data_IF_729513610977
#
_entry.id   IF_729513610977
#
_cell.length_a   1.000
_cell.length_b   1.000
_cell.length_c   1.000
_cell.angle_alpha   90.00
_cell.angle_beta   90.00
_cell.angle_gamma   90.00
#
_symmetry.space_group_name_H-M   'P 1'
#
loop_
_entity.id
_entity.type
_entity.pdbx_description
1 polymer ?
#
# COMPACT_ATOMS: atom_id res chain seq x y z
N UNK A 1 -16.04 -33.05 -16.81
CA UNK A 1 -15.10 -31.72 -16.79
C UNK A 1 -15.34 -31.23 -15.59
N UNK A 2 -14.80 -31.46 -14.27
CA UNK A 2 -14.85 -30.62 -13.28
C UNK A 2 -13.58 -29.53 -13.53
N UNK A 3 -14.32 -28.65 -13.84
CA UNK A 3 -13.07 -27.70 -13.63
C UNK A 3 -12.87 -27.07 -12.54
N UNK A 4 -11.13 -27.56 -11.87
CA UNK A 4 -10.60 -27.05 -10.84
C UNK A 4 -10.99 -26.06 -10.16
N UNK A 5 -12.14 -26.00 -9.36
CA UNK A 5 -12.70 -24.57 -8.93
C UNK A 5 -11.49 -24.27 -8.07
N UNK A 6 -10.53 -23.22 -8.54
CA UNK A 6 -9.43 -22.93 -7.83
C UNK A 6 -10.14 -22.13 -6.51
N UNK A 7 -10.06 -22.96 -5.08
CA UNK A 7 -10.11 -22.28 -3.95
C UNK A 7 -9.25 -21.15 -3.85
N UNK A 8 -9.90 -20.12 -3.95
CA UNK A 8 -9.11 -18.89 -3.32
C UNK A 8 -9.42 -19.17 -1.84
N UNK A 9 -8.90 -19.83 -1.30
CA UNK A 9 -8.98 -20.11 -0.01
C UNK A 9 -8.32 -18.77 0.94
N UNK A 10 -9.00 -18.06 2.06
CA UNK A 10 -8.72 -16.82 2.80
C UNK A 10 -9.35 -15.68 1.81
N UNK A 11 -9.91 -15.41 0.51
CA UNK A 11 -10.35 -14.13 -0.07
C UNK A 11 -11.23 -13.86 0.48
N UNK A 12 -12.54 -14.20 1.30
CA UNK A 12 -13.43 -14.23 1.85
C UNK A 12 -12.97 -13.64 3.45
N UNK A 13 -11.92 -14.02 3.90
CA UNK A 13 -11.69 -14.08 5.34
C UNK A 13 -10.33 -12.87 5.46
N UNK A 14 -9.96 -12.38 4.37
CA UNK A 14 -8.72 -11.94 4.70
C UNK A 14 -9.20 -10.36 5.15
N UNK A 15 -8.44 -10.39 6.52
CA UNK A 15 -8.59 -9.08 7.28
C UNK A 15 -7.95 -7.70 6.86
N UNK A 16 -8.10 -7.07 6.03
CA UNK A 16 -6.99 -5.84 5.37
C UNK A 16 -6.68 -4.87 6.57
N UNK A 17 -7.83 -4.56 7.72
CA UNK A 17 -7.70 -3.89 8.78
C UNK A 17 -6.21 -4.19 9.71
N UNK A 18 -6.83 -5.85 9.80
CA UNK A 18 -5.67 -6.37 10.39
C UNK A 18 -4.42 -6.22 10.27
N UNK A 19 -4.25 -6.29 9.15
CA UNK A 19 -2.84 -6.50 8.05
C UNK A 19 -2.12 -5.02 8.07
N UNK A 20 -3.08 -3.32 8.23
CA UNK A 20 -2.43 -2.73 8.35
C UNK A 20 -2.19 -2.35 9.90
N UNK A 21 -2.89 -2.65 11.03
CA UNK A 21 -2.69 -3.20 12.67
C UNK A 21 -1.15 -3.36 12.58
N UNK A 22 -1.27 -5.08 11.61
CA UNK A 22 -0.10 -5.59 12.24
C UNK A 22 1.60 -5.36 11.69
N UNK A 23 1.28 -4.19 10.52
CA UNK A 23 2.48 -4.23 9.50
C UNK A 23 2.64 -2.52 9.36
N UNK A 24 1.77 -1.37 9.31
CA UNK A 24 1.88 -0.06 9.67
C UNK A 24 1.46 0.53 10.42
N UNK A 25 1.17 0.17 11.70
CA UNK A 25 0.56 1.07 12.73
C UNK A 25 1.61 2.27 13.29
N UNK A 26 2.84 1.67 13.06
CA UNK A 26 3.83 3.12 13.96
C UNK A 26 3.73 2.53 15.36
N UNK A 27 3.65 1.38 16.17
CA UNK A 27 3.96 1.14 17.03
C UNK A 27 5.63 1.02 16.72
N UNK A 28 6.31 1.56 18.08
CA UNK A 28 7.44 1.49 18.38
C UNK A 28 7.95 0.55 17.97
N UNK A 29 7.45 -0.69 18.81
CA UNK A 29 7.55 -2.07 18.88
C UNK A 29 7.60 -3.22 17.94
N UNK A 30 7.23 -2.25 16.71
CA UNK A 30 7.09 -2.66 15.28
C UNK A 30 8.33 -3.60 14.94
N UNK A 31 8.39 -4.97 15.28
CA UNK A 31 9.86 -5.54 14.61
C UNK A 31 9.87 -5.81 13.08
N UNK A 32 9.12 -5.08 12.24
CA UNK A 32 9.35 -5.29 10.78
C UNK A 32 8.94 -3.54 10.14
N UNK A 33 9.21 -3.15 10.52
CA UNK A 33 9.25 -1.43 10.21
C UNK A 33 10.51 -1.46 8.89
N UNK A 34 11.34 -1.94 9.83
CA UNK A 34 12.83 -1.76 8.01
C UNK A 34 12.00 -2.51 7.04
N UNK A 35 11.50 -3.52 7.36
CA UNK A 35 11.62 -4.64 6.16
C UNK A 35 10.21 -4.37 5.67
N UNK A 36 8.76 -4.04 5.86
CA UNK A 36 8.09 -3.50 5.12
C UNK A 36 7.77 -1.99 5.21
N UNK A 37 8.41 -1.26 5.54
CA UNK A 37 7.85 0.25 5.42
C UNK A 37 9.61 0.94 4.94
N UNK A 38 10.25 0.81 5.35
CA UNK A 38 11.61 2.12 5.14
C UNK A 38 12.17 1.14 3.56
N UNK A 39 12.91 -0.11 4.02
CA UNK A 39 13.29 -0.18 2.54
C UNK A 39 12.66 -0.71 1.60
N UNK A 40 11.27 -1.00 1.47
CA UNK A 40 10.44 -1.03 0.33
C UNK A 40 10.09 0.88 -0.36
N UNK A 41 10.02 1.61 0.74
CA UNK A 41 9.71 3.26 0.04
C UNK A 41 11.50 3.35 -0.78
N UNK A 42 12.30 3.07 0.37
CA UNK A 42 14.25 3.65 -0.16
C UNK A 42 13.79 3.23 -1.78
N UNK A 43 13.67 2.24 -2.01
CA UNK A 43 13.85 1.62 -3.41
C UNK A 43 12.90 1.78 -4.50
N UNK A 44 11.64 2.48 -4.13
CA UNK A 44 10.84 2.82 -4.74
C UNK A 44 11.37 3.98 -5.10
N UNK A 45 11.64 4.76 -3.89
CA UNK A 45 11.64 6.12 -3.92
C UNK A 45 13.31 6.36 -5.29
N UNK A 46 14.23 5.64 -4.80
CA UNK A 46 15.03 5.10 -6.13
C UNK A 46 15.17 4.49 -7.56
N UNK A 47 13.75 3.91 -7.27
CA UNK A 47 13.25 3.24 -8.85
C UNK A 47 13.11 4.13 -9.46
N UNK A 48 11.85 5.02 -9.31
CA UNK A 48 11.15 6.30 -9.75
C UNK A 48 11.90 7.27 -9.92
N UNK A 49 13.08 7.53 -9.19
CA UNK A 49 13.87 8.84 -9.06
C UNK A 49 15.07 8.90 -10.45
N UNK A 50 15.74 7.63 -10.80
CA UNK A 50 16.10 7.22 -11.86
C UNK A 50 15.06 7.63 -13.30
N UNK A 51 14.01 7.65 -13.44
CA UNK A 51 13.10 8.29 -14.40
C UNK A 51 12.75 7.11 -15.48
N UNK A 52 12.94 6.11 -15.25
CA UNK A 52 13.00 5.09 -16.62
C UNK A 52 11.52 4.75 -15.73
N UNK A 53 10.83 4.85 -14.49
CA UNK A 53 9.61 4.01 -14.43
C UNK A 53 8.75 5.42 -14.42
N UNK A 54 7.35 5.56 -15.44
CA UNK A 54 6.81 6.72 -15.42
C UNK A 54 5.99 6.71 -16.37
N UNK A 55 4.84 6.95 -16.31
CA UNK A 55 3.74 6.86 -17.45
C UNK A 55 2.55 7.59 -17.24
N UNK A 56 1.58 7.39 -17.90
CA UNK A 56 0.22 8.04 -18.06
C UNK A 56 -0.87 7.21 -17.04
N UNK A 57 -0.70 5.93 -16.96
CA UNK A 57 -1.53 5.44 -16.12
C UNK A 57 -0.75 3.89 -15.44
N UNK A 58 -0.72 4.09 -13.98
CA UNK A 58 -0.62 3.14 -13.29
C UNK A 58 -1.80 2.29 -12.77
N UNK A 59 -1.54 0.78 -12.90
CA UNK A 59 -2.38 -0.56 -12.16
C UNK A 59 -1.24 -0.99 -11.02
N UNK A 60 -2.47 -0.67 -9.74
CA UNK A 60 -1.89 -0.68 -8.67
C UNK A 60 -2.61 -2.52 -8.19
N UNK A 61 -1.95 -3.45 -8.24
CA UNK A 61 -2.31 -4.64 -7.65
C UNK A 61 -1.81 -5.49 -6.31
N UNK A 62 -1.90 -4.68 -5.57
CA UNK A 62 -1.41 -5.16 -3.93
C UNK A 62 -2.05 -5.42 -3.07
N UNK A 63 -1.65 -6.39 -2.05
CA UNK A 63 -1.82 -7.09 -1.03
C UNK A 63 -2.77 -6.22 0.15
N UNK A 64 -4.21 -6.57 0.24
CA UNK A 64 -5.06 -5.99 1.49
C UNK A 64 -5.09 -4.23 0.74
N UNK A 65 -5.23 -3.48 1.92
CA UNK A 65 -5.52 -2.07 1.87
C UNK A 65 -4.23 -1.62 1.95
N UNK A 66 -3.31 -1.37 1.54
CA UNK A 66 -1.95 -1.23 1.54
C UNK A 66 -1.43 -0.04 0.29
N UNK A 67 -1.29 1.20 1.12
CA UNK A 67 -0.87 1.52 -0.35
C UNK A 67 0.84 3.13 0.04
N UNK A 68 1.35 2.74 0.94
CA UNK A 68 2.76 3.14 1.03
C UNK A 68 3.34 3.92 -0.08
N UNK A 69 3.43 2.14 -0.66
CA UNK A 69 4.54 1.96 -1.93
C UNK A 69 3.50 3.30 -2.88
N UNK A 70 2.59 3.25 -2.69
CA UNK A 70 1.41 4.65 -3.60
C UNK A 70 2.40 6.22 -3.73
N UNK A 71 3.26 6.47 -2.55
CA UNK A 71 3.47 8.14 -2.44
C UNK A 71 4.77 7.96 -3.00
N UNK A 72 5.60 6.90 -3.47
CA UNK A 72 6.45 7.10 -3.93
C UNK A 72 6.29 7.23 -5.79
N UNK A 73 4.90 6.86 -6.34
CA UNK A 73 4.58 6.37 -7.73
C UNK A 73 3.55 7.92 -7.60
N UNK A 74 2.59 8.31 -6.84
CA UNK A 74 2.49 9.54 -7.59
C UNK A 74 2.24 10.85 -8.47
N UNK A 75 4.06 10.84 -8.30
CA UNK A 75 4.83 12.01 -8.99
C UNK A 75 4.81 11.30 -10.76
N UNK A 76 4.94 10.20 -10.72
CA UNK A 76 5.45 9.82 -11.80
C UNK A 76 4.57 9.29 -12.85
N UNK A 77 3.12 9.01 -11.89
CA UNK A 77 1.72 8.87 -13.43
C UNK A 77 0.78 9.78 -13.04
N UNK A 78 -0.21 10.26 -13.85
CA UNK A 78 -0.97 10.65 -13.48
C UNK A 78 -2.35 10.29 -13.22
N UNK A 79 -2.52 8.81 -13.82
CA UNK A 79 -3.76 8.04 -13.14
C UNK A 79 -2.89 7.16 -12.25
N UNK A 80 -3.77 6.51 -11.01
CA UNK A 80 -3.42 5.57 -10.62
C UNK A 80 -4.73 4.47 -9.97
N UNK A 81 -4.83 3.79 -10.64
CA UNK A 81 -6.20 2.47 -10.29
C UNK A 81 -5.51 1.49 -9.70
N UNK A 82 -6.23 1.50 -8.62
CA UNK A 82 -6.17 1.29 -7.28
C UNK A 82 -6.92 -0.30 -7.45
N UNK A 83 -6.58 -1.52 -7.61
CA UNK A 83 -7.20 -2.86 -7.93
C UNK A 83 -7.03 -3.93 -6.64
N UNK A 84 -8.02 -4.09 -6.04
CA UNK A 84 -8.08 -4.67 -4.44
C UNK A 84 -8.65 -6.51 -5.02
N UNK A 85 -8.61 -6.73 -4.20
CA UNK A 85 -8.77 -8.36 -4.15
C UNK A 85 -10.19 -8.70 -3.68
N UNK A 86 -10.49 -8.41 -2.25
CA UNK A 86 -11.92 -8.29 -2.18
C UNK A 86 -12.46 -6.74 -1.94
N UNK A 87 -14.08 -6.94 -1.40
CA UNK A 87 -14.74 -5.86 -1.56
C UNK A 87 -14.21 -4.77 0.03
N UNK A 88 -13.60 -5.65 1.30
CA UNK A 88 -13.65 -4.91 2.14
C UNK A 88 -12.18 -4.98 2.37
N UNK A 89 -11.33 -4.62 1.52
CA UNK A 89 -10.21 -4.05 1.04
C UNK A 89 -10.16 -2.76 0.00
N UNK A 90 -11.34 -2.80 -0.61
CA UNK A 90 -12.03 -1.59 -1.11
C UNK A 90 -12.55 -0.65 -0.23
N UNK A 91 -13.07 -1.01 0.61
CA UNK A 91 -13.95 -0.58 1.88
C UNK A 91 -13.12 -0.12 2.59
N UNK A 92 -12.21 -0.66 2.88
CA UNK A 92 -10.76 0.44 3.73
C UNK A 92 -9.99 1.61 3.54
N UNK A 93 -10.19 1.02 1.91
CA UNK A 93 -9.54 2.67 0.80
C UNK A 93 -10.22 3.74 0.82
N UNK A 94 -11.81 3.12 0.82
CA UNK A 94 -12.61 4.17 0.46
C UNK A 94 -12.88 5.05 1.88
N UNK A 95 -12.72 4.21 3.07
CA UNK A 95 -12.87 5.16 4.36
C UNK A 95 -11.67 5.94 4.69
N UNK A 96 -10.63 5.67 3.70
CA UNK A 96 -9.08 6.23 3.87
C UNK A 96 -9.45 7.91 2.75
N UNK A 97 -9.91 7.21 1.65
CA UNK A 97 -10.16 8.48 1.11
C UNK A 97 -11.59 9.15 0.67
N UNK A 98 -12.49 9.01 1.18
CA UNK A 98 -13.84 9.68 1.21
C UNK A 98 -14.18 10.31 2.55
N UNK A 99 -13.87 9.45 3.98
CA UNK A 99 -14.91 9.74 4.72
C UNK A 99 -13.23 10.58 5.93
N UNK A 100 -12.09 9.48 6.09
CA UNK A 100 -11.56 9.87 6.60
C UNK A 100 -11.61 9.11 8.22
N UNK A 101 -12.92 8.90 8.92
CA UNK A 101 -13.53 8.50 10.09
C UNK A 101 -13.51 7.20 10.47
N UNK A 102 -12.43 6.83 11.34
CA UNK A 102 -12.32 5.59 11.37
C UNK A 102 -11.73 4.67 9.72
N UNK A 103 -10.97 5.60 9.57
CA UNK A 103 -10.15 5.16 8.06
C UNK A 103 -8.20 4.61 9.02
N UNK A 104 -7.71 4.13 8.54
CA UNK A 104 -6.34 3.37 8.92
C UNK A 104 -5.72 4.82 9.25
N UNK A 105 -4.64 5.80 9.69
CA UNK A 105 -4.00 6.68 9.95
C UNK A 105 -2.49 6.28 9.24
N UNK A 106 -2.03 6.96 7.87
CA UNK A 106 -1.00 6.65 7.13
C UNK A 106 0.56 7.59 7.85
N UNK A 107 -0.11 9.27 9.02
CA UNK A 107 0.52 10.17 9.36
C UNK A 107 1.95 9.65 9.69
N UNK A 108 2.23 8.33 10.12
CA UNK A 108 3.77 7.71 10.09
C UNK A 108 4.52 7.41 8.76
N UNK A 109 3.71 6.77 8.35
CA UNK A 109 4.28 6.20 7.01
C UNK A 109 4.93 7.41 6.11
N UNK A 110 3.96 8.36 5.83
CA UNK A 110 4.44 9.96 5.33
C UNK A 110 5.47 10.22 6.03
N UNK A 111 5.65 10.64 6.98
CA UNK A 111 7.06 10.73 7.79
C UNK A 111 7.93 10.41 7.42
N UNK A 112 8.14 8.82 7.69
CA UNK A 112 8.76 7.80 7.21
C UNK A 112 9.33 8.64 5.55
N UNK A 113 8.29 8.28 4.86
CA UNK A 113 8.46 8.29 3.42
C UNK A 113 9.47 9.66 3.13
N UNK A 114 9.13 11.12 3.87
CA UNK A 114 9.57 12.12 3.52
C UNK A 114 11.00 12.08 3.96
N UNK A 115 11.33 11.75 5.64
CA UNK A 115 12.99 11.81 5.82
C UNK A 115 13.80 10.71 4.74
N UNK A 116 13.16 9.61 4.32
CA UNK A 116 13.96 9.38 2.87
C UNK A 116 14.09 10.07 2.06
N UNK A 117 12.57 10.33 1.50
CA UNK A 117 13.01 11.82 0.59
C UNK A 117 14.34 12.16 0.45
N UNK A 118 14.35 13.15 2.40
CA UNK A 118 15.20 13.89 2.08
C UNK A 118 16.63 13.66 2.69
N UNK A 119 16.80 12.55 2.73
CA UNK A 119 18.50 11.73 2.58
C UNK A 119 18.76 11.54 1.39
N UNK A 120 18.21 11.93 0.40
CA UNK A 120 18.46 11.77 -1.17
C UNK A 120 19.76 12.83 -1.55
#
# INVERSE_FOLDING_TARGET
MDCSAHKIYHLHSFDSRRLLEDYFSGNPDMAFEEDFLKFPIEKLIKMFTLGHVKGDILFDLSIGSMIHHLYSAYKFFEHIIVLKLNDRCIMELKRWVDTRTGAFQWGHVLQIHAEIEEKR
#
